data_IF_144879655423
#
_entry.id   IF_144879655423
#
_cell.length_a   1.000
_cell.length_b   1.000
_cell.length_c   1.000
_cell.angle_alpha   90.00
_cell.angle_beta   90.00
_cell.angle_gamma   90.00
#
_symmetry.space_group_name_H-M   'P 1'
#
loop_
_entity.id
_entity.type
_entity.pdbx_description
1 polymer ?
#
# COMPACT_ATOMS: atom_id res chain seq x y z
N UNK A 1 -16.28 24.53 -3.33
CA UNK A 1 -15.58 25.73 -3.13
C UNK A 1 -15.75 26.38 -2.12
N UNK A 2 -16.97 26.82 -1.78
CA UNK A 2 -17.21 27.49 -0.36
C UNK A 2 -16.84 26.88 0.83
N UNK A 3 -16.94 25.73 1.10
CA UNK A 3 -16.68 24.94 2.10
C UNK A 3 -14.94 24.79 2.26
N UNK A 4 -14.22 24.73 1.33
CA UNK A 4 -13.24 25.15 1.07
C UNK A 4 -12.25 26.39 1.47
N UNK A 5 -12.80 27.80 1.25
CA UNK A 5 -12.78 28.79 1.21
C UNK A 5 -12.84 29.21 2.69
N UNK A 6 -13.52 28.77 3.77
CA UNK A 6 -14.11 28.80 4.53
C UNK A 6 -13.11 28.25 5.84
N UNK A 7 -12.21 27.10 5.34
CA UNK A 7 -11.33 26.61 6.65
C UNK A 7 -10.32 27.87 6.94
N UNK A 8 -10.10 27.92 7.86
CA UNK A 8 -9.24 28.90 9.10
C UNK A 8 -7.98 28.37 9.35
N UNK A 9 -7.67 27.04 8.94
CA UNK A 9 -6.26 26.54 9.01
C UNK A 9 -5.20 26.60 7.95
N UNK A 10 -4.47 27.60 7.34
CA UNK A 10 -3.89 27.73 6.21
C UNK A 10 -3.74 27.06 5.29
N UNK A 11 -2.67 25.39 5.93
CA UNK A 11 -2.54 23.89 5.46
C UNK A 11 -3.57 23.05 5.41
N UNK A 12 -4.91 23.28 5.74
CA UNK A 12 -6.30 22.83 5.31
C UNK A 12 -6.67 23.32 4.43
N UNK A 13 -6.97 24.43 4.34
CA UNK A 13 -7.45 25.46 2.98
C UNK A 13 -6.32 25.30 1.82
N UNK A 14 -5.21 25.49 1.97
CA UNK A 14 -4.31 25.47 0.79
C UNK A 14 -4.22 24.20 0.33
N UNK A 15 -3.79 22.88 0.81
CA UNK A 15 -4.53 21.93 0.41
C UNK A 15 -5.92 21.24 -0.02
N UNK A 16 -6.90 21.78 0.06
CA UNK A 16 -8.37 22.11 -0.39
C UNK A 16 -8.61 22.47 -1.37
N UNK A 17 -8.39 23.97 -1.59
CA UNK A 17 -7.78 24.52 -3.06
C UNK A 17 -7.07 24.19 -3.63
N UNK A 18 -5.66 23.58 -3.94
CA UNK A 18 -4.94 22.96 -4.57
C UNK A 18 -5.57 21.61 -4.79
N UNK A 19 -6.25 20.59 -4.31
CA UNK A 19 -6.97 19.41 -4.88
C UNK A 19 -7.66 19.97 -6.12
N UNK A 20 -8.62 21.30 -5.75
CA UNK A 20 -9.78 22.08 -6.53
C UNK A 20 -9.44 22.33 -8.05
N UNK A 21 -8.01 22.62 -7.50
CA UNK A 21 -7.50 23.53 -8.50
C UNK A 21 -7.64 22.77 -10.23
N UNK A 22 -6.86 21.58 -10.35
CA UNK A 22 -7.48 20.91 -11.89
C UNK A 22 -8.51 21.46 -12.23
N UNK A 23 -9.72 21.72 -11.57
CA UNK A 23 -10.82 21.94 -12.15
C UNK A 23 -11.53 22.79 -12.42
N UNK A 24 -11.18 24.00 -11.20
CA UNK A 24 -11.34 24.96 -11.10
C UNK A 24 -9.79 25.87 -11.02
N UNK A 25 -9.13 26.39 -12.11
CA UNK A 25 -8.09 27.27 -11.99
C UNK A 25 -7.97 28.36 -11.34
N UNK A 26 -9.23 29.18 -11.66
CA UNK A 26 -9.46 30.31 -10.94
C UNK A 26 -9.30 30.51 -9.68
N UNK A 27 -9.23 29.42 -8.93
CA UNK A 27 -9.07 29.68 -7.68
C UNK A 27 -7.19 29.39 -7.10
N UNK A 28 -6.68 29.33 -7.92
CA UNK A 28 -5.38 29.34 -7.70
C UNK A 28 -4.53 30.24 -6.68
N UNK A 29 -4.42 31.77 -7.27
CA UNK A 29 -4.31 32.63 -6.26
C UNK A 29 -4.55 32.63 -4.74
N UNK A 30 -5.86 32.07 -4.43
CA UNK A 30 -6.15 31.82 -2.92
C UNK A 30 -5.01 30.66 -2.79
N UNK A 31 -5.33 29.65 -3.42
CA UNK A 31 -4.30 28.37 -2.78
C UNK A 31 -3.46 29.26 -2.47
N UNK A 32 -2.69 29.90 -3.38
CA UNK A 32 -0.90 30.09 -3.11
C UNK A 32 -1.01 30.66 -2.16
N UNK A 33 -2.18 32.43 -1.85
CA UNK A 33 -2.11 33.06 -0.59
C UNK A 33 -2.11 32.01 0.23
N UNK A 34 -3.57 31.49 0.19
CA UNK A 34 -3.19 30.61 1.62
C UNK A 34 -1.86 29.67 1.85
N UNK A 35 -1.10 28.94 0.67
CA UNK A 35 0.09 28.50 0.98
C UNK A 35 1.22 29.11 1.62
N UNK A 36 1.24 30.45 1.00
CA UNK A 36 2.06 31.51 1.31
C UNK A 36 1.85 31.91 3.05
N UNK A 37 0.93 32.34 3.14
CA UNK A 37 0.55 32.42 4.55
C UNK A 37 0.69 31.26 5.85
N UNK A 38 1.59 30.06 5.30
CA UNK A 38 1.76 28.86 6.23
C UNK A 38 3.21 29.14 7.21
N UNK A 39 3.16 29.38 7.98
CA UNK A 39 4.37 29.73 8.91
C UNK A 39 5.05 28.98 9.08
N UNK A 40 5.04 27.49 9.32
CA UNK A 40 6.11 25.89 9.23
C UNK A 40 6.26 26.05 7.73
N UNK A 41 7.53 26.26 7.41
CA UNK A 41 8.39 25.67 6.21
C UNK A 41 8.07 24.17 5.75
N UNK A 42 8.06 22.96 6.44
CA UNK A 42 7.68 21.92 5.81
C UNK A 42 6.13 21.86 5.27
N UNK A 43 5.10 22.24 6.25
CA UNK A 43 3.57 22.49 5.26
C UNK A 43 4.08 23.50 4.45
N UNK A 44 4.48 24.52 4.13
CA UNK A 44 4.84 25.80 2.92
C UNK A 44 4.93 24.53 1.91
N UNK A 45 6.22 24.23 2.22
CA UNK A 45 7.15 23.99 1.09
C UNK A 45 6.47 22.49 0.28
N UNK A 46 5.83 21.70 1.36
CA UNK A 46 4.89 20.95 0.62
C UNK A 46 3.50 21.61 -0.18
N UNK A 47 3.11 23.19 0.29
CA UNK A 47 1.82 23.64 -0.18
C UNK A 47 1.80 23.58 -1.61
N UNK A 48 2.80 24.40 -1.36
CA UNK A 48 3.99 25.08 -2.76
C UNK A 48 4.06 23.98 -3.97
N UNK A 49 5.05 22.74 -3.67
CA UNK A 49 4.63 21.55 -4.31
C UNK A 49 3.56 21.42 -4.62
N UNK A 50 2.81 21.25 -4.10
CA UNK A 50 1.58 20.59 -4.52
C UNK A 50 1.05 21.77 -5.53
N UNK A 51 1.29 22.80 -5.67
CA UNK A 51 0.48 23.75 -6.59
C UNK A 51 1.15 23.76 -8.06
N UNK A 52 2.34 23.84 -7.91
CA UNK A 52 3.80 23.93 -8.74
C UNK A 52 3.36 23.15 -9.97
N UNK A 53 3.11 21.96 -10.42
CA UNK A 53 1.88 21.37 -11.84
C UNK A 53 1.62 22.35 -12.83
N UNK A 54 0.75 23.17 -11.67
CA UNK A 54 -0.27 24.57 -12.36
C UNK A 54 0.56 25.74 -12.22
N UNK A 55 1.41 26.20 -11.43
CA UNK A 55 1.95 27.69 -11.15
C UNK A 55 3.78 26.93 -11.42
N UNK A 56 4.00 26.36 -11.99
CA UNK A 56 5.89 26.60 -12.47
C UNK A 56 6.47 27.97 -11.84
N UNK A 57 5.93 28.76 -11.80
CA UNK A 57 7.19 29.92 -11.33
C UNK A 57 6.91 30.41 -9.72
N UNK A 58 6.26 29.27 -9.34
CA UNK A 58 5.99 29.11 -7.36
C UNK A 58 6.98 28.32 -6.96
N UNK A 59 7.94 27.78 -8.25
CA UNK A 59 8.96 26.44 -7.95
C UNK A 59 10.40 27.00 -6.34
N UNK A 60 10.76 28.57 -7.20
CA UNK A 60 11.86 29.06 -6.58
C UNK A 60 11.28 29.76 -5.15
N UNK A 61 10.21 29.91 -4.74
CA UNK A 61 9.70 30.18 -3.61
C UNK A 61 9.80 28.75 -2.56
N UNK A 62 9.32 27.83 -3.59
CA UNK A 62 9.00 26.40 -2.40
C UNK A 62 10.54 25.75 -2.32
N UNK A 63 11.43 26.09 -2.97
CA UNK A 63 12.60 25.69 -2.64
C UNK A 63 13.34 26.50 -1.94
N UNK A 64 13.52 27.50 -1.84
CA UNK A 64 14.05 28.35 -0.94
C UNK A 64 12.76 27.83 0.64
N UNK A 65 11.57 27.90 0.86
CA UNK A 65 10.94 27.68 1.59
C UNK A 65 11.51 26.11 2.19
N UNK A 66 11.62 25.07 1.41
CA UNK A 66 12.31 23.72 1.39
C UNK A 66 13.77 23.72 2.50
N UNK A 67 14.41 24.80 1.35
CA UNK A 67 16.12 25.18 2.13
C UNK A 67 16.29 25.51 3.16
N UNK A 68 14.75 26.52 4.37
CA UNK A 68 15.11 27.03 5.22
C UNK A 68 14.52 25.81 6.35
N UNK A 69 14.72 24.58 5.75
CA UNK A 69 13.96 23.48 7.17
C UNK A 69 15.23 23.37 7.49
N UNK A 70 15.06 23.14 8.65
CA UNK A 70 16.57 22.85 9.91
C UNK A 70 16.70 21.47 10.11
N UNK A 71 15.36 20.82 10.11
CA UNK A 71 15.61 19.49 10.46
C UNK A 71 15.47 19.00 9.12
N UNK A 72 16.86 17.73 8.80
CA UNK A 72 17.30 16.89 7.96
C UNK A 72 16.36 16.26 6.89
N UNK A 73 15.56 15.41 8.08
CA UNK A 73 14.34 14.89 7.32
C UNK A 73 13.01 15.33 6.72
N UNK A 74 12.60 16.74 7.43
CA UNK A 74 11.99 17.29 6.53
C UNK A 74 12.42 18.07 5.55
N UNK A 75 14.09 18.39 5.78
CA UNK A 75 14.25 18.86 4.28
C UNK A 75 14.70 17.76 3.21
N UNK A 76 14.67 16.65 3.61
CA UNK A 76 14.91 16.29 2.39
C UNK A 76 13.16 15.60 1.68
N UNK A 77 12.23 15.44 2.65
CA UNK A 77 10.72 15.12 1.81
C UNK A 77 10.65 16.29 1.28
N UNK A 78 10.60 17.62 1.74
CA UNK A 78 9.95 18.61 1.10
C UNK A 78 11.31 19.05 -0.51
N UNK A 79 12.19 18.80 -0.16
CA UNK A 79 13.20 18.69 -1.47
C UNK A 79 12.26 17.33 -2.69
N UNK A 80 12.67 15.94 -1.87
CA UNK A 80 11.88 14.84 -2.85
C UNK A 80 10.75 15.41 -3.04
N UNK A 81 9.68 16.32 -3.05
CA UNK A 81 8.82 16.66 -3.26
C UNK A 81 8.47 17.78 -4.50
N UNK A 82 9.56 18.19 -4.80
CA UNK A 82 10.03 19.04 -5.92
C UNK A 82 10.80 18.42 -6.97
N UNK A 83 11.40 17.42 -6.47
CA UNK A 83 12.40 16.81 -7.61
C UNK A 83 11.46 16.40 -8.70
N UNK A 84 10.31 16.01 -8.96
CA UNK A 84 10.03 15.25 -10.08
C UNK A 84 9.87 16.87 -10.80
N UNK A 85 9.77 18.41 -10.75
CA UNK A 85 9.95 19.03 -11.45
C UNK A 85 10.90 20.21 -11.56
N UNK A 86 12.21 19.89 -10.39
CA UNK A 86 13.30 20.31 -9.95
C UNK A 86 14.49 19.11 -9.96
N UNK A 87 14.76 18.07 -10.54
CA UNK A 87 15.58 17.11 -10.42
C UNK A 87 17.08 17.65 -10.29
N UNK A 88 17.56 18.89 -10.41
CA UNK A 88 18.35 19.25 -10.11
C UNK A 88 19.35 19.77 -8.37
N UNK A 89 17.89 19.51 -7.40
CA UNK A 89 18.07 19.71 -6.26
C UNK A 89 17.76 18.43 -5.90
N UNK A 90 18.07 17.19 -6.53
CA UNK A 90 18.43 15.81 -6.08
C UNK A 90 19.89 15.63 -5.04
N UNK A 91 20.76 16.48 -5.14
CA UNK A 91 22.51 16.39 -5.27
C UNK A 91 22.11 17.05 -3.62
N UNK A 92 21.23 17.58 -3.72
CA UNK A 92 20.91 19.12 -2.22
C UNK A 92 20.02 17.99 -1.26
N UNK A 93 19.01 17.23 -1.63
CA UNK A 93 18.17 16.34 -1.02
C UNK A 93 19.26 14.98 -0.40
N UNK A 94 20.23 14.64 -1.42
CA UNK A 94 20.75 13.51 -0.78
C UNK A 94 22.08 13.65 0.43
N UNK A 95 22.79 15.01 0.28
CA UNK A 95 23.22 15.55 0.91
C UNK A 95 22.70 15.75 2.59
N UNK A 96 21.77 16.55 2.18
CA UNK A 96 20.50 16.16 3.20
C UNK A 96 20.24 15.05 4.18
N UNK A 97 20.14 13.82 3.02
CA UNK A 97 19.50 12.78 3.93
C UNK A 97 20.93 11.83 4.92
N UNK A 98 22.02 12.14 4.01
CA UNK A 98 23.52 11.90 4.50
C UNK A 98 23.48 12.40 5.90
N UNK A 99 23.37 13.65 6.08
CA UNK A 99 23.57 14.43 7.33
C UNK A 99 22.44 14.07 8.36
N UNK A 100 21.72 13.37 8.12
CA UNK A 100 20.17 12.90 9.05
C UNK A 100 21.25 11.69 9.84
N UNK A 101 21.57 12.24 11.54
CA UNK A 101 22.22 11.04 12.41
C UNK A 101 21.72 9.77 13.05
N UNK A 102 20.25 10.38 12.87
CA UNK A 102 19.42 8.89 13.13
C UNK A 102 18.93 7.93 12.24
N UNK A 103 19.45 6.52 12.63
CA UNK A 103 19.97 5.95 11.29
C UNK A 103 19.14 5.20 10.21
N UNK A 104 17.51 5.20 11.37
CA UNK A 104 16.13 4.83 10.73
C UNK A 104 15.60 6.15 9.70
N UNK A 105 16.02 7.58 10.48
CA UNK A 105 15.50 8.44 9.65
C UNK A 105 16.43 8.43 8.35
N UNK A 106 17.57 8.50 8.24
CA UNK A 106 18.57 8.31 7.29
C UNK A 106 18.05 7.40 6.24
N UNK A 107 18.03 5.89 6.64
CA UNK A 107 17.22 4.91 5.74
C UNK A 107 15.77 5.08 4.89
N UNK A 108 15.21 6.00 6.05
CA UNK A 108 13.74 6.25 5.14
C UNK A 108 13.96 7.34 4.40
N UNK A 109 14.86 8.28 4.71
CA UNK A 109 15.33 9.52 3.62
C UNK A 109 15.74 9.04 2.38
N UNK A 110 16.89 8.02 2.14
CA UNK A 110 17.28 7.33 1.00
C UNK A 110 16.45 6.86 0.47
N UNK A 111 15.51 5.89 0.88
CA UNK A 111 14.52 4.98 0.36
C UNK A 111 13.38 5.89 -0.11
N UNK A 112 13.52 7.20 -0.12
CA UNK A 112 12.47 7.84 -0.35
C UNK A 112 12.81 8.93 -1.89
N UNK A 113 13.98 8.78 -1.55
CA UNK A 113 14.75 9.41 -3.23
C UNK A 113 15.18 8.57 -3.99
N UNK A 114 15.13 7.19 -3.37
CA UNK A 114 15.72 5.85 -4.51
C UNK A 114 14.53 6.22 -5.86
N UNK A 115 14.03 6.16 -5.81
CA UNK A 115 12.82 5.94 -7.25
C UNK A 115 13.14 7.42 -8.06
N UNK A 116 14.01 8.04 -7.47
CA UNK A 116 13.87 9.70 -8.31
C UNK A 116 15.22 9.86 -8.67
N UNK A 117 16.15 9.46 -8.40
CA UNK A 117 17.62 9.57 -7.95
C UNK A 117 18.10 9.28 -9.76
N UNK A 118 18.61 10.65 -10.56
CA UNK A 118 19.73 9.36 -11.48
C UNK A 118 20.66 8.63 -11.29
N UNK A 119 20.72 7.75 -12.33
CA UNK A 119 22.20 6.60 -12.31
C UNK A 119 23.58 7.89 -11.95
N UNK A 120 23.96 9.33 -12.05
CA UNK A 120 24.96 9.58 -11.32
C UNK A 120 25.26 9.49 -10.21
N UNK A 121 23.81 9.78 -9.36
CA UNK A 121 23.64 9.73 -7.88
C UNK A 121 23.65 8.89 -7.20
N UNK A 122 23.51 7.71 -7.86
CA UNK A 122 23.03 6.23 -7.09
C UNK A 122 23.83 5.49 -6.72
N UNK A 123 25.35 5.92 -6.96
CA UNK A 123 26.66 5.29 -6.27
C UNK A 123 26.94 6.07 -5.08
N UNK A 124 26.39 7.51 -5.01
CA UNK A 124 26.43 8.26 -3.39
C UNK A 124 25.70 7.69 -2.56
N UNK A 125 24.47 7.27 -3.03
CA UNK A 125 23.39 6.89 -2.86
C UNK A 125 23.74 5.34 -1.70
N UNK A 126 24.16 4.84 -2.57
CA UNK A 126 24.65 3.45 -1.86
C UNK A 126 25.78 3.73 -1.11
N UNK A 127 26.69 4.53 -1.24
CA UNK A 127 27.92 4.11 -0.65
C UNK A 127 27.20 4.80 1.03
N UNK A 128 25.85 5.74 0.86
CA UNK A 128 25.05 6.38 2.28
C UNK A 128 24.33 5.27 3.03
N UNK A 129 23.83 3.80 1.89
CA UNK A 129 23.41 3.15 2.67
C UNK A 129 24.08 2.22 2.90
N UNK A 130 25.29 2.07 2.76
CA UNK A 130 26.15 1.14 3.47
C UNK A 130 26.89 1.51 5.00
N UNK A 131 26.91 3.25 4.53
CA UNK A 131 27.38 3.61 5.54
C UNK A 131 26.66 3.39 7.32
N UNK A 132 25.20 2.82 6.71
CA UNK A 132 24.51 2.53 8.08
C UNK A 132 25.01 1.14 8.49
N UNK A 133 25.04 1.91 9.99
CA UNK A 133 25.74 0.40 10.97
C UNK A 133 24.67 -0.26 11.10
N UNK A 134 23.59 0.10 11.58
CA UNK A 134 22.42 -0.86 12.44
C UNK A 134 21.69 -1.56 10.85
N UNK A 135 22.42 -2.67 10.96
CA UNK A 135 21.46 -3.67 10.00
C UNK A 135 19.98 -3.70 9.37
N UNK A 136 19.19 -3.43 10.23
CA UNK A 136 17.80 -3.38 9.88
C UNK A 136 17.78 -2.46 8.95
N UNK A 137 18.55 -1.17 9.37
CA UNK A 137 18.06 0.25 8.57
C UNK A 137 19.01 0.03 7.48
N UNK A 138 19.79 -0.25 7.66
CA UNK A 138 20.60 -0.88 6.09
C UNK A 138 20.25 -1.46 5.18
N UNK A 139 19.74 -2.60 5.59
CA UNK A 139 18.92 -3.53 4.79
C UNK A 139 17.57 -2.89 4.10
N UNK A 140 16.82 -2.34 4.80
CA UNK A 140 15.81 -0.97 4.14
C UNK A 140 16.43 -0.38 3.31
N UNK A 141 17.20 0.56 3.64
CA UNK A 141 17.91 1.28 2.70
C UNK A 141 18.00 0.79 1.30
N UNK A 142 19.33 -0.64 1.07
CA UNK A 142 19.47 -1.37 0.36
C UNK A 142 18.39 -2.03 -0.32
N UNK A 143 17.17 -2.07 0.15
CA UNK A 143 16.53 -2.94 -0.72
C UNK A 143 15.24 -1.94 -2.04
N UNK A 144 15.84 -0.68 -1.03
CA UNK A 144 14.47 0.25 -2.05
C UNK A 144 15.59 1.00 -2.64
N UNK A 145 16.78 0.94 -2.71
CA UNK A 145 17.88 1.28 -3.93
C UNK A 145 17.88 0.25 -5.07
N UNK A 146 17.82 -0.83 -4.30
CA UNK A 146 18.21 -2.16 -6.06
C UNK A 146 17.69 -2.32 -6.71
N UNK A 147 15.76 -1.87 -6.71
CA UNK A 147 15.15 -1.59 -8.29
C UNK A 147 15.89 -0.91 -9.02
N UNK A 148 16.61 0.44 -8.78
CA UNK A 148 17.39 1.16 -9.67
C UNK A 148 19.12 1.06 -9.94
N UNK A 149 19.51 -0.13 -8.95
CA UNK A 149 20.84 -0.83 -9.44
C UNK A 149 20.58 -2.03 -9.30
N UNK A 150 20.21 -2.62 -10.04
CA UNK A 150 19.85 -4.15 -10.15
C UNK A 150 21.02 -4.87 -9.26
N UNK A 151 22.30 -4.83 -9.58
CA UNK A 151 23.86 -4.84 -9.30
C UNK A 151 23.81 -5.01 -8.46
N UNK A 152 23.43 -4.43 -7.04
CA UNK A 152 23.40 -4.56 -5.58
C UNK A 152 22.74 -5.36 -5.33
N UNK A 153 21.84 -6.21 -5.82
CA UNK A 153 20.74 -7.28 -5.58
C UNK A 153 21.17 -8.50 -4.29
N UNK A 154 22.64 -8.65 -4.89
CA UNK A 154 22.63 -9.95 -3.40
C UNK A 154 23.16 -9.39 -2.26
N UNK A 155 24.04 -7.93 -2.67
CA UNK A 155 24.48 -7.07 -1.31
C UNK A 155 22.94 -7.03 -0.32
N UNK A 156 21.99 -6.53 -1.02
CA UNK A 156 20.42 -5.88 -0.30
C UNK A 156 19.89 -7.11 0.22
N UNK A 157 20.01 -8.67 -0.40
CA UNK A 157 19.88 -10.28 0.02
C UNK A 157 20.30 -10.40 0.88
N UNK A 158 21.81 -10.24 1.09
CA UNK A 158 22.74 -10.49 2.65
C UNK A 158 22.04 -9.94 3.29
N UNK A 159 22.06 -8.70 3.33
CA UNK A 159 21.57 -7.13 4.15
C UNK A 159 20.15 -8.19 4.82
N UNK A 160 19.38 -8.81 4.08
CA UNK A 160 18.10 -9.02 4.26
C UNK A 160 18.39 -10.13 5.00
N UNK A 161 18.56 -10.83 4.46
CA UNK A 161 18.32 -11.95 5.37
C UNK A 161 19.71 -12.39 6.26
N UNK A 162 20.43 -11.30 7.01
CA UNK A 162 21.41 -11.21 8.19
C UNK A 162 20.72 -10.52 8.80
N UNK A 163 19.27 -9.92 9.24
CA UNK A 163 18.10 -9.83 9.73
C UNK A 163 17.16 -10.72 10.10
N UNK A 164 16.70 -10.54 11.37
CA UNK A 164 15.58 -11.55 12.31
C UNK A 164 14.18 -11.23 12.06
N UNK A 165 12.98 -11.73 12.41
CA UNK A 165 11.46 -11.38 12.22
C UNK A 165 11.18 -10.54 11.36
N UNK A 166 10.51 -9.49 11.79
CA UNK A 166 9.27 -8.33 11.07
C UNK A 166 10.39 -7.76 9.58
N UNK A 167 11.57 -7.39 10.41
CA UNK A 167 12.26 -6.40 9.34
C UNK A 167 12.83 -7.20 8.43
N UNK A 168 13.40 -8.65 8.13
CA UNK A 168 13.99 -9.37 6.86
C UNK A 168 12.56 -9.59 6.17
N UNK A 169 11.22 -9.93 6.46
CA UNK A 169 10.17 -10.14 5.89
C UNK A 169 10.16 -8.80 5.10
N UNK A 170 9.85 -7.53 5.97
CA UNK A 170 9.83 -6.03 5.24
C UNK A 170 10.47 -6.06 4.20
N UNK A 171 11.97 -6.27 4.43
CA UNK A 171 13.13 -6.16 3.24
C UNK A 171 13.23 -7.07 2.19
N UNK A 172 12.88 -8.24 2.26
CA UNK A 172 12.47 -9.04 1.08
C UNK A 172 11.02 -8.66 0.82
N UNK A 173 9.73 -7.98 1.19
CA UNK A 173 9.21 -7.80 0.71
C UNK A 173 9.15 -6.74 -0.07
N UNK A 174 10.32 -5.83 0.00
CA UNK A 174 10.17 -4.28 -0.80
C UNK A 174 11.11 -4.60 -2.14
N UNK A 175 11.89 -6.12 -2.51
CA UNK A 175 12.68 -6.64 -3.16
C UNK A 175 11.76 -7.16 -4.14
N UNK A 176 10.70 -8.29 -3.48
CA UNK A 176 9.79 -9.31 -4.22
C UNK A 176 9.81 -8.82 -5.57
N UNK A 177 8.77 -7.45 -5.41
CA UNK A 177 8.08 -6.64 -6.82
C UNK A 177 8.80 -6.91 -8.00
N UNK A 178 10.01 -6.79 -7.94
CA UNK A 178 11.48 -6.14 -8.80
C UNK A 178 12.18 -7.59 -9.32
N UNK A 179 12.31 -8.49 -8.34
CA UNK A 179 13.01 -9.52 -8.13
C UNK A 179 12.20 -10.79 -8.27
N UNK A 180 11.36 -11.12 -9.05
CA UNK A 180 10.64 -12.56 -8.74
C UNK A 180 11.35 -13.78 -8.30
N UNK A 181 13.02 -13.44 -8.66
CA UNK A 181 13.81 -15.09 -8.39
C UNK A 181 13.89 -14.92 -6.56
N UNK A 182 13.63 -14.37 -5.98
CA UNK A 182 13.43 -14.20 -4.69
C UNK A 182 12.56 -14.29 -3.81
N UNK A 183 11.43 -14.69 -4.47
CA UNK A 183 9.94 -15.17 -3.75
C UNK A 183 10.18 -16.58 -2.79
N UNK A 184 10.66 -17.11 -3.42
CA UNK A 184 11.32 -18.12 -2.41
C UNK A 184 11.91 -18.03 -1.03
N UNK A 185 12.60 -17.18 -1.30
CA UNK A 185 13.39 -16.74 0.25
C UNK A 185 12.63 -15.93 0.67
N UNK A 186 11.72 -15.44 0.06
CA UNK A 186 10.97 -14.06 1.07
C UNK A 186 9.91 -14.88 1.50
N UNK A 187 9.42 -16.16 0.55
CA UNK A 187 7.85 -16.73 1.40
C UNK A 187 8.34 -17.59 3.23
N UNK A 188 10.01 -18.25 2.86
CA UNK A 188 10.88 -18.92 3.54
C UNK A 188 11.13 -17.54 4.93
N UNK A 189 11.15 -16.74 4.49
CA UNK A 189 11.67 -15.54 5.65
C UNK A 189 9.85 -15.32 6.13
N UNK A 190 9.21 -15.07 5.20
CA UNK A 190 7.56 -14.72 5.98
C UNK A 190 7.38 -15.98 7.05
N UNK A 191 7.09 -17.40 6.64
CA UNK A 191 7.05 -18.48 7.21
C UNK A 191 7.29 -18.50 8.38
N UNK A 192 9.00 -18.12 8.89
CA UNK A 192 9.69 -17.85 9.87
C UNK A 192 9.45 -16.78 10.80
N UNK A 193 8.52 -16.12 11.05
CA UNK A 193 8.25 -15.06 11.64
C UNK A 193 7.25 -15.65 12.88
N UNK A 194 7.56 -15.41 13.80
CA UNK A 194 6.87 -16.15 14.93
C UNK A 194 5.50 -15.61 15.22
N UNK A 195 5.68 -14.19 15.18
CA UNK A 195 4.40 -13.05 15.58
C UNK A 195 3.37 -13.16 14.47
N UNK A 196 1.97 -13.64 15.04
CA UNK A 196 1.32 -14.20 13.78
C UNK A 196 0.44 -12.99 12.84
N UNK A 197 0.38 -11.76 13.81
CA UNK A 197 0.51 -10.39 12.58
C UNK A 197 1.29 -9.62 12.00
N UNK A 198 2.95 -10.20 11.95
CA UNK A 198 3.86 -9.53 11.08
C UNK A 198 3.84 -10.88 9.78
N UNK A 199 3.76 -12.19 10.13
CA UNK A 199 3.60 -12.97 9.57
C UNK A 199 2.42 -13.22 8.30
N UNK A 200 1.47 -12.48 8.85
CA UNK A 200 0.36 -12.37 8.08
C UNK A 200 0.36 -11.24 6.79
N UNK A 201 0.84 -9.98 7.83
CA UNK A 201 1.32 -9.08 6.99
C UNK A 201 2.56 -9.26 5.64
N UNK A 202 3.40 -9.93 5.97
CA UNK A 202 4.59 -10.35 5.14
C UNK A 202 3.56 -11.04 3.96
N UNK A 203 3.23 -12.45 3.56
CA UNK A 203 2.22 -12.74 3.29
C UNK A 203 1.38 -12.36 2.61
N UNK A 204 0.21 -11.65 3.04
CA UNK A 204 -0.48 -10.78 2.49
C UNK A 204 0.29 -9.53 1.46
N UNK A 205 1.65 -9.13 1.77
CA UNK A 205 1.79 -8.27 0.30
C UNK A 205 2.90 -8.91 -0.34
N UNK A 206 3.24 -10.39 -0.47
CA UNK A 206 3.85 -11.33 -1.18
C UNK A 206 2.80 -11.94 -2.46
N UNK A 207 1.70 -12.01 -2.09
CA UNK A 207 0.70 -12.92 -2.57
C UNK A 207 0.28 -12.89 -3.84
N UNK A 208 0.20 -11.48 -3.84
CA UNK A 208 0.11 -10.89 -5.84
C UNK A 208 1.26 -11.39 -6.69
N UNK A 209 2.63 -11.94 -5.68
CA UNK A 209 3.41 -11.57 -6.52
C UNK A 209 3.87 -13.42 -6.96
N UNK A 210 3.24 -14.27 -6.16
CA UNK A 210 3.53 -15.28 -6.07
C UNK A 210 3.17 -16.23 -7.27
N UNK A 211 4.34 -16.74 -8.26
CA UNK A 211 3.88 -17.65 -9.24
C UNK A 211 3.26 -18.88 -8.60
N UNK A 212 2.49 -19.82 -9.98
CA UNK A 212 1.34 -20.48 -9.28
C UNK A 212 2.25 -21.76 -8.64
N UNK A 213 3.78 -22.09 -8.66
CA UNK A 213 4.47 -23.30 -7.71
C UNK A 213 4.79 -22.95 -6.41
N UNK A 214 4.54 -21.66 -6.15
CA UNK A 214 4.69 -20.96 -4.49
C UNK A 214 3.43 -20.81 -4.22
N UNK A 215 2.25 -20.85 -4.41
CA UNK A 215 1.06 -20.59 -3.83
C UNK A 215 0.85 -21.65 -3.33
N UNK A 216 0.86 -23.27 -3.27
CA UNK A 216 0.64 -24.15 -2.06
C UNK A 216 1.28 -24.23 -0.86
N UNK A 217 2.62 -23.48 -0.98
CA UNK A 217 3.63 -23.32 0.30
C UNK A 217 3.14 -21.84 0.90
N UNK A 218 2.62 -20.98 0.02
CA UNK A 218 2.13 -19.66 0.92
C UNK A 218 0.79 -19.96 1.77
N UNK A 219 -0.09 -20.88 0.80
CA UNK A 219 -1.15 -21.69 1.32
C UNK A 219 -1.42 -22.43 2.67
N UNK A 220 -0.47 -22.73 2.94
CA UNK A 220 -0.06 -24.11 4.16
C UNK A 220 0.73 -22.66 5.19
N UNK A 221 1.44 -22.23 4.53
CA UNK A 221 1.84 -20.92 5.24
C UNK A 221 1.17 -20.03 6.10
N UNK A 222 -0.04 -19.90 5.18
CA UNK A 222 -1.43 -18.92 6.00
C UNK A 222 -2.40 -19.75 6.92
N UNK A 223 -2.65 -20.92 6.28
CA UNK A 223 -3.19 -21.57 7.12
C UNK A 223 -2.77 -22.52 8.56
N UNK A 224 -1.02 -21.92 8.91
CA UNK A 224 -0.73 -22.45 10.29
C UNK A 224 -0.76 -20.94 11.49
N UNK A 225 -1.14 -20.15 10.58
CA UNK A 225 -1.20 -19.08 11.48
C UNK A 225 -2.58 -18.81 12.24
N UNK A 226 -2.08 -19.29 13.57
CA UNK A 226 -3.22 -19.54 14.70
C UNK A 226 -4.12 -18.55 14.88
N UNK A 227 -4.16 -17.36 14.64
CA UNK A 227 -4.98 -16.53 15.01
C UNK A 227 -5.93 -16.25 13.73
N UNK A 228 -7.10 -16.59 14.26
CA UNK A 228 -8.39 -16.53 13.31
C UNK A 228 -8.34 -15.47 12.03
N UNK A 229 -8.09 -14.13 12.69
CA UNK A 229 -8.60 -12.65 11.94
C UNK A 229 -7.40 -12.73 10.40
N UNK A 230 -5.94 -13.06 11.46
CA UNK A 230 -4.74 -12.89 10.75
C UNK A 230 -4.56 -13.96 9.50
N UNK A 231 -5.24 -14.92 9.93
CA UNK A 231 -5.17 -16.22 8.60
C UNK A 231 -6.09 -16.23 7.65
N UNK A 232 -7.74 -15.68 8.00
CA UNK A 232 -8.30 -15.19 7.54
C UNK A 232 -8.14 -13.84 6.27
N UNK A 233 -7.43 -12.90 6.64
CA UNK A 233 -6.70 -11.72 6.23
C UNK A 233 -5.58 -12.11 5.19
N UNK A 234 -4.85 -13.10 5.27
CA UNK A 234 -3.46 -13.92 4.56
C UNK A 234 -4.78 -14.82 3.31
N UNK A 235 -5.77 -15.40 3.54
CA UNK A 235 -5.93 -16.64 2.82
C UNK A 235 -6.83 -15.91 1.67
N UNK A 236 -7.80 -14.29 2.36
CA UNK A 236 -8.26 -13.64 1.36
C UNK A 236 -7.43 -13.57 0.25
N UNK A 237 -6.43 -13.11 0.58
CA UNK A 237 -5.57 -11.90 -0.50
C UNK A 237 -5.25 -13.47 -1.69
N UNK A 238 -4.48 -14.43 -1.02
CA UNK A 238 -4.56 -15.88 -1.58
C UNK A 238 -5.34 -15.97 -2.58
N UNK A 239 -6.53 -16.09 -2.20
CA UNK A 239 -7.77 -16.58 -2.63
C UNK A 239 -8.27 -15.65 -4.03
N UNK A 240 -7.89 -13.99 -3.96
CA UNK A 240 -8.06 -13.74 -5.28
C UNK A 240 -7.66 -13.87 -6.08
N UNK A 241 -6.48 -14.45 -6.42
CA UNK A 241 -5.63 -14.21 -7.17
C UNK A 241 -4.67 -15.88 -7.56
N UNK A 242 -5.45 -17.16 -6.96
CA UNK A 242 -5.19 -18.88 -7.04
C UNK A 242 -5.62 -19.00 -7.96
N UNK A 243 -5.28 -19.81 -8.52
CA UNK A 243 -5.88 -21.04 -9.59
C UNK A 243 -6.43 -21.85 -9.06
N UNK A 244 -7.05 -22.16 -10.55
CA UNK A 244 -8.08 -22.48 -10.29
C UNK A 244 -8.33 -24.25 -9.36
N UNK A 245 -7.12 -24.59 -9.84
CA UNK A 245 -6.67 -26.08 -8.77
C UNK A 245 -6.75 -25.99 -7.68
N UNK A 246 -6.56 -24.38 -7.05
CA UNK A 246 -6.16 -23.88 -5.43
C UNK A 246 -7.57 -23.44 -4.89
N UNK A 247 -8.31 -23.43 -5.37
CA UNK A 247 -9.75 -22.83 -5.27
C UNK A 247 -10.59 -23.59 -4.25
N UNK A 248 -10.38 -24.94 -4.44
CA UNK A 248 -11.10 -26.57 -3.40
C UNK A 248 -9.96 -26.22 -2.22
N UNK A 249 -8.85 -26.06 -2.24
CA UNK A 249 -7.70 -25.93 -0.95
C UNK A 249 -8.11 -25.25 -0.10
N UNK A 250 -8.46 -23.98 -1.05
CA UNK A 250 -8.96 -22.97 -0.12
C UNK A 250 -9.85 -22.31 0.54
N UNK A 251 -10.82 -22.87 0.04
CA UNK A 251 -12.41 -22.91 0.41
C UNK A 251 -12.49 -24.37 1.66
N UNK A 252 -11.75 -25.52 1.79
CA UNK A 252 -11.73 -26.39 2.98
C UNK A 252 -10.84 -25.61 4.03
N UNK A 253 -9.65 -24.52 3.71
CA UNK A 253 -9.25 -24.01 4.79
C UNK A 253 -9.65 -22.82 4.91
N UNK A 254 -10.33 -22.18 4.46
CA UNK A 254 -11.81 -21.05 5.20
C UNK A 254 -12.73 -21.84 5.97
N UNK A 255 -13.46 -23.04 5.13
CA UNK A 255 -14.54 -23.52 6.57
C UNK A 255 -13.69 -24.38 7.71
N UNK A 256 -12.63 -24.11 7.92
CA UNK A 256 -12.15 -24.56 8.96
C UNK A 256 -11.49 -23.21 9.78
N UNK A 257 -12.04 -22.18 9.59
CA UNK A 257 -11.75 -20.96 10.12
C UNK A 257 -13.41 -21.04 11.06
N UNK A 258 -12.59 -21.17 12.71
CA UNK A 258 -13.76 -21.17 13.53
C UNK A 258 -14.99 -20.03 13.21
N UNK A 259 -13.99 -18.94 13.54
CA UNK A 259 -15.06 -17.12 13.59
C UNK A 259 -15.76 -17.00 12.25
N UNK A 260 -17.02 -17.10 12.25
CA UNK A 260 -17.76 -16.53 11.04
C UNK A 260 -17.42 -15.43 10.48
N UNK A 261 -17.51 -14.54 11.08
CA UNK A 261 -16.60 -13.71 10.70
C UNK A 261 -15.56 -13.32 9.70
N UNK A 262 -14.33 -13.78 10.50
CA UNK A 262 -13.01 -14.36 10.00
C UNK A 262 -13.53 -15.17 8.77
N UNK A 263 -14.22 -16.37 8.74
CA UNK A 263 -14.63 -17.32 7.44
C UNK A 263 -15.21 -16.17 5.90
N UNK A 264 -16.24 -15.31 6.81
CA UNK A 264 -17.07 -14.28 5.58
C UNK A 264 -15.82 -13.96 4.71
N UNK A 265 -14.59 -13.36 5.78
CA UNK A 265 -13.38 -12.12 5.09
C UNK A 265 -12.72 -13.30 3.84
N UNK A 266 -12.55 -14.69 4.24
CA UNK A 266 -11.95 -15.40 2.95
C UNK A 266 -12.99 -15.95 1.93
N UNK A 267 -14.85 -15.71 2.16
CA UNK A 267 -15.10 -16.33 1.17
C UNK A 267 -15.23 -15.07 0.51
N UNK A 268 -15.20 -13.82 0.63
CA UNK A 268 -14.78 -12.55 -0.03
C UNK A 268 -13.90 -12.23 -0.73
N UNK A 269 -12.83 -12.84 -0.77
CA UNK A 269 -11.85 -13.09 -1.48
C UNK A 269 -11.99 -14.07 -2.68
N UNK A 270 -12.58 -15.24 -2.06
CA UNK A 270 -13.25 -16.45 -3.22
C UNK A 270 -14.06 -15.62 -4.51
N UNK A 271 -14.94 -14.81 -3.67
CA UNK A 271 -15.59 -14.23 -4.71
C UNK A 271 -14.99 -13.53 -5.82
N UNK A 272 -14.51 -12.61 -5.19
CA UNK A 272 -13.02 -11.50 -5.55
C UNK A 272 -12.80 -12.95 -7.14
N UNK A 273 -12.48 -13.66 -6.73
CA UNK A 273 -11.81 -14.59 -8.42
C UNK A 273 -12.47 -14.95 -9.11
N UNK A 274 -12.14 -14.68 -10.65
CA UNK A 274 -12.73 -15.16 -11.56
C UNK A 274 -13.10 -16.12 -11.73
N UNK A 275 -12.22 -17.22 -11.89
CA UNK A 275 -12.04 -18.96 -11.75
C UNK A 275 -13.03 -19.44 -10.72
N UNK A 276 -13.56 -18.83 -9.79
CA UNK A 276 -14.31 -19.21 -8.94
C UNK A 276 -16.26 -18.87 -8.99
N UNK A 277 -16.70 -20.15 -9.25
CA UNK A 277 -18.20 -20.08 -9.65
C UNK A 277 -19.33 -20.57 -8.34
N UNK A 278 -20.00 -20.20 -8.28
CA UNK A 278 -21.30 -20.31 -6.89
C UNK A 278 -22.06 -20.93 -7.72
N UNK A 279 -22.17 -20.99 -9.57
CA UNK A 279 -23.87 -20.84 -10.53
C UNK A 279 -24.11 -22.50 -10.26
N UNK A 280 -23.43 -23.83 -10.11
CA UNK A 280 -23.62 -24.76 -10.55
C UNK A 280 -24.28 -25.25 -8.99
N UNK A 281 -23.95 -24.63 -7.98
CA UNK A 281 -23.79 -25.30 -6.62
C UNK A 281 -25.37 -24.05 -5.71
N UNK A 282 -26.08 -24.50 -5.51
CA UNK A 282 -27.45 -23.99 -4.63
C UNK A 282 -26.75 -23.99 -3.37
N UNK A 283 -26.11 -25.07 -2.76
CA UNK A 283 -25.66 -25.40 -1.53
C UNK A 283 -24.58 -23.93 -1.40
N UNK A 284 -23.59 -24.70 -1.74
CA UNK A 284 -22.73 -23.73 -1.59
C UNK A 284 -22.59 -22.08 -1.96
N UNK A 285 -24.07 -21.77 -2.51
CA UNK A 285 -24.67 -20.13 -2.80
C UNK A 285 -25.22 -20.04 -1.66
N UNK A 286 -26.10 -20.92 -0.73
CA UNK A 286 -26.84 -20.66 0.51
C UNK A 286 -25.67 -20.50 1.66
N UNK A 287 -24.45 -21.40 1.47
CA UNK A 287 -23.47 -21.01 2.52
C UNK A 287 -22.38 -19.77 2.43
N UNK A 288 -22.37 -19.18 1.51
CA UNK A 288 -21.66 -18.07 1.29
C UNK A 288 -22.32 -16.82 1.63
N UNK A 289 -24.12 -17.18 0.75
CA UNK A 289 -24.76 -15.80 1.34
C UNK A 289 -24.98 -15.87 3.08
N UNK A 290 -24.84 -16.93 3.78
CA UNK A 290 -25.50 -17.14 5.29
C UNK A 290 -23.70 -16.60 5.35
N UNK A 291 -22.93 -16.98 5.22
CA UNK A 291 -21.76 -16.90 5.73
C UNK A 291 -21.46 -14.72 5.57
N UNK A 292 -21.77 -14.74 4.70
CA UNK A 292 -21.17 -13.29 4.10
C UNK A 292 -22.53 -12.12 5.03
N UNK A 293 -23.25 -12.57 5.28
CA UNK A 293 -24.30 -11.25 6.11
C UNK A 293 -24.25 -11.40 7.60
N UNK A 294 -22.68 -12.08 7.86
CA UNK A 294 -21.95 -12.12 9.27
C UNK A 294 -21.47 -10.75 9.54
N UNK A 295 -20.96 -10.06 8.31
CA UNK A 295 -20.38 -8.81 8.09
C UNK A 295 -20.85 -7.91 8.41
N UNK A 296 -20.30 -6.23 8.24
CA UNK A 296 -21.10 -5.66 8.79
C UNK A 296 -21.41 -4.98 7.68
N UNK A 297 -22.87 -4.04 7.58
CA UNK A 297 -23.26 -3.63 6.41
C UNK A 297 -22.55 -3.40 5.00
N UNK A 298 -21.63 -2.62 5.15
CA UNK A 298 -20.68 -1.75 4.47
C UNK A 298 -19.79 -2.99 3.18
N UNK A 299 -19.25 -4.20 3.76
CA UNK A 299 -18.81 -5.11 3.36
C UNK A 299 -19.86 -6.36 2.71
N UNK A 300 -20.69 -6.17 3.52
CA UNK A 300 -21.63 -7.10 2.69
C UNK A 300 -22.62 -6.65 1.23
N UNK A 301 -22.11 -5.29 1.06
CA UNK A 301 -23.01 -4.77 -0.27
C UNK A 301 -22.05 -4.78 -0.92
N UNK A 302 -21.25 -4.61 -0.56
CA UNK A 302 -19.28 -4.87 -1.35
C UNK A 302 -19.44 -6.49 -1.72
N UNK A 303 -19.87 -7.20 -1.01
CA UNK A 303 -19.96 -8.61 -1.23
C UNK A 303 -20.88 -9.25 -1.93
N UNK A 304 -22.00 -8.15 -2.41
CA UNK A 304 -23.42 -8.68 -2.89
C UNK A 304 -23.18 -8.03 -5.08
N UNK A 305 -22.07 -7.20 -4.62
CA UNK A 305 -21.76 -6.91 -5.64
C UNK A 305 -20.75 -7.64 -6.48
N UNK A 306 -20.16 -7.96 -6.11
CA UNK A 306 -19.08 -9.44 -6.07
C UNK A 306 -20.22 -10.87 -6.88
N UNK A 307 -21.16 -10.90 -6.10
CA UNK A 307 -21.97 -11.80 -6.38
C UNK A 307 -22.73 -11.61 -7.49
N UNK A 308 -23.30 -10.90 -7.90
CA UNK A 308 -23.91 -10.14 -9.49
C UNK A 308 -24.25 -11.45 -10.18
N UNK A 309 -22.78 -11.75 -10.93
CA UNK A 309 -23.12 -12.17 -11.82
C UNK A 309 -23.58 -14.17 -11.65
N UNK A 310 -23.48 -14.59 -10.55
CA UNK A 310 -23.99 -15.60 -9.93
C UNK A 310 -25.76 -15.51 -9.78
N UNK A 311 -25.92 -14.08 -8.94
CA UNK A 311 -27.26 -13.87 -8.97
C UNK A 311 -28.24 -13.94 -10.24
N UNK A 312 -27.31 -13.03 -11.08
CA UNK A 312 -28.11 -12.71 -12.80
C UNK A 312 -28.13 -14.31 -13.32
N UNK A 313 -26.67 -14.99 -13.07
CA UNK A 313 -27.38 -16.46 -14.11
C UNK A 313 -28.17 -17.43 -13.25
N UNK A 314 -28.35 -17.69 -11.88
CA UNK A 314 -29.74 -17.86 -10.87
C UNK A 314 -31.30 -17.66 -11.59
N UNK A 315 -31.02 -15.91 -10.87
CA UNK A 315 -32.50 -15.59 -11.16
C UNK A 315 -32.81 -14.59 -11.97
N UNK A 316 -31.90 -14.65 -13.27
CA UNK A 316 -31.67 -13.19 -14.24
C UNK A 316 -31.49 -11.79 -13.46
N UNK A 317 -31.56 -10.84 -14.27
CA UNK A 317 -31.63 -9.22 -14.09
C UNK A 317 -32.55 -9.07 -12.79
N UNK A 318 -33.72 -9.64 -13.24
CA UNK A 318 -35.02 -8.88 -11.87
C UNK A 318 -34.65 -9.66 -10.67
N UNK A 319 -34.08 -10.73 -10.35
CA UNK A 319 -33.66 -10.87 -9.25
C UNK A 319 -32.80 -9.90 -8.96
N UNK A 320 -31.79 -9.39 -9.50
CA UNK A 320 -30.86 -8.66 -8.85
C UNK A 320 -31.31 -7.39 -9.04
N UNK A 321 -32.47 -6.57 -9.60
CA UNK A 321 -33.04 -5.76 -9.32
C UNK A 321 -34.10 -5.96 -7.89
N UNK A 322 -34.55 -6.91 -7.50
CA UNK A 322 -35.17 -6.92 -6.66
C UNK A 322 -34.28 -6.89 -5.52
N UNK A 323 -33.70 -7.46 -4.97
CA UNK A 323 -32.48 -7.78 -4.42
C UNK A 323 -32.23 -6.18 -4.16
N UNK A 324 -31.78 -4.96 -4.84
CA UNK A 324 -31.72 -4.18 -4.73
C UNK A 324 -32.79 -3.35 -4.64
N UNK A 325 -34.01 -3.30 -4.37
CA UNK A 325 -35.23 -2.97 -4.32
C UNK A 325 -35.53 -2.89 -2.56
N UNK A 326 -35.48 -4.40 -2.16
CA UNK A 326 -35.16 -4.88 -0.51
C UNK A 326 -34.46 -4.01 -0.60
N UNK A 327 -32.98 -3.60 -0.43
CA UNK A 327 -32.06 -3.62 0.21
C UNK A 327 -32.17 -1.81 0.34
N UNK A 328 -32.99 -0.86 -0.41
CA UNK A 328 -33.45 0.09 -0.61
C UNK A 328 -34.30 0.22 0.48
N UNK A 329 -35.47 -0.73 0.65
CA UNK A 329 -36.60 -0.51 1.67
C UNK A 329 -35.91 -1.11 3.10
N UNK A 330 -34.97 -2.08 3.22
CA UNK A 330 -34.52 -2.38 4.72
C UNK A 330 -34.02 -0.90 5.10
N UNK A 331 -32.51 -0.41 3.85
CA UNK A 331 -32.51 1.29 4.12
C UNK A 331 -33.00 2.19 4.81
N UNK A 332 -34.38 2.27 4.85
CA UNK A 332 -35.44 3.35 4.49
C UNK A 332 -35.62 2.72 6.58
N UNK A 333 -36.05 1.64 6.74
CA UNK A 333 -36.16 1.31 8.34
C UNK A 333 -35.07 1.51 9.15
N UNK A 334 -33.71 0.96 8.98
CA UNK A 334 -32.64 1.44 9.21
C UNK A 334 -31.56 2.32 8.60
N UNK A 335 -31.36 3.42 8.52
CA UNK A 335 -31.00 4.63 8.08
C UNK A 335 -29.41 4.27 8.25
#
# INVERSE_FOLDING_TARGET
LEAAQAITNNRQRAHALSSLAPQLPEILPEALEAAQAITNNRQRAHALSSLAPQLPEILPEALEAAQAITNNRDRVYALSSLAPQLPEILPEALEAAQAITDEWERADALSSLAPQLPENLLPEALEAAQAITNNRQRAHALSNLAPQLPEILPEALEAATAITDWSRARALRELAPHFPQILPEALEAAQAITNNRDRAHALRALARHFPENLLPEALEAARAITNNRQRADSLRQLAADCPESLLSEVLETARAIQSEYHRAITFSGLIENPHFSLQEDVSLWQEFLHTLACRDRQHFLEDLVNLSPTIISLGGKEALAAIVEGIKDVSRWWP
#
